data_IF_669063099660
#
_entry.id   IF_669063099660
#
_cell.length_a   1.000
_cell.length_b   1.000
_cell.length_c   1.000
_cell.angle_alpha   90.00
_cell.angle_beta   90.00
_cell.angle_gamma   90.00
#
_symmetry.space_group_name_H-M   'P 1'
#
loop_
_entity.id
_entity.type
_entity.pdbx_description
1 polymer ?
#
# COMPACT_ATOMS: atom_id res chain seq x y z
N UNK A 1 11.36 33.96 5.59
CA UNK A 1 12.48 33.27 4.82
C UNK A 1 13.24 31.90 5.46
N UNK A 2 13.96 32.40 5.84
CA UNK A 2 14.67 31.39 6.52
C UNK A 2 14.05 29.67 6.89
N UNK A 3 12.81 29.69 6.79
CA UNK A 3 11.98 28.59 6.91
C UNK A 3 12.00 28.01 5.55
N UNK A 4 11.96 28.83 4.90
CA UNK A 4 11.48 28.27 3.45
C UNK A 4 12.71 27.94 2.77
N UNK A 5 13.53 28.58 3.18
CA UNK A 5 15.45 27.98 2.91
C UNK A 5 15.70 26.56 3.64
N UNK A 6 15.19 26.76 4.72
CA UNK A 6 15.71 25.48 5.32
C UNK A 6 14.92 23.70 4.29
N UNK A 7 13.60 24.40 4.62
CA UNK A 7 12.84 23.13 3.72
C UNK A 7 13.04 22.94 2.65
N UNK A 8 13.57 24.03 1.49
CA UNK A 8 14.24 23.46 0.64
C UNK A 8 15.56 22.96 -0.09
N UNK A 9 16.53 23.08 0.93
CA UNK A 9 17.66 22.40 1.27
C UNK A 9 16.70 20.77 1.45
N UNK A 10 16.09 20.95 2.63
CA UNK A 10 15.62 19.56 3.18
C UNK A 10 14.98 18.58 1.85
N UNK A 11 14.49 18.94 0.78
CA UNK A 11 13.68 18.89 -0.33
C UNK A 11 14.71 17.90 -1.60
N UNK A 12 15.75 19.32 -1.43
CA UNK A 12 16.73 19.04 -2.29
C UNK A 12 17.45 17.55 -2.06
N UNK A 13 17.73 17.09 -0.68
CA UNK A 13 18.25 16.01 0.02
C UNK A 13 17.81 14.58 -0.33
N UNK A 14 16.05 14.59 -0.21
CA UNK A 14 15.11 13.86 -0.52
C UNK A 14 15.38 13.89 -1.61
N UNK A 15 15.37 14.60 -2.94
CA UNK A 15 15.19 14.30 -4.17
C UNK A 15 16.86 13.72 -4.87
N UNK A 16 17.64 14.10 -4.16
CA UNK A 16 18.76 13.18 -4.18
C UNK A 16 18.96 11.61 -3.70
N UNK A 17 18.20 11.30 -2.50
CA UNK A 17 17.69 10.05 -1.77
C UNK A 17 16.76 9.61 -2.99
N UNK A 18 15.53 9.96 -3.71
CA UNK A 18 14.59 9.54 -4.63
C UNK A 18 15.67 8.75 -6.03
N UNK A 19 16.58 9.42 -6.22
CA UNK A 19 17.50 9.44 -7.40
C UNK A 19 18.90 8.55 -7.16
N UNK A 20 18.98 8.09 -5.74
CA UNK A 20 19.91 6.97 -5.83
C UNK A 20 19.26 5.39 -5.53
N UNK A 21 18.01 5.69 -5.43
CA UNK A 21 16.89 4.32 -5.89
C UNK A 21 16.83 4.12 -7.21
N UNK A 22 16.74 5.10 -8.29
CA UNK A 22 17.35 4.75 -9.72
C UNK A 22 18.66 4.97 -9.97
N UNK A 23 19.43 5.38 -9.49
CA UNK A 23 20.91 4.86 -9.95
C UNK A 23 21.22 3.52 -9.23
N UNK A 24 20.20 2.98 -8.37
CA UNK A 24 20.40 1.34 -8.25
C UNK A 24 19.69 0.43 -8.89
N UNK A 25 18.70 0.86 -9.48
CA UNK A 25 18.19 0.09 -10.22
C UNK A 25 18.26 -0.01 -11.78
N UNK A 26 18.70 0.89 -12.76
CA UNK A 26 19.36 1.40 -13.64
C UNK A 26 20.93 0.88 -13.61
N UNK A 27 21.77 1.47 -12.94
CA UNK A 27 22.94 1.82 -13.14
C UNK A 27 24.10 0.96 -12.27
N UNK A 28 23.27 -0.21 -11.01
CA UNK A 28 24.08 -0.45 -10.30
C UNK A 28 23.76 -1.71 -9.84
N UNK A 29 23.49 -2.91 -10.95
CA UNK A 29 22.98 -4.00 -10.52
C UNK A 29 21.34 -4.27 -10.57
N UNK A 30 20.56 -3.85 -10.18
CA UNK A 30 19.79 -3.62 -10.63
C UNK A 30 18.74 -3.93 -9.36
N UNK A 31 17.24 -3.53 -9.42
CA UNK A 31 16.64 -4.08 -8.25
C UNK A 31 15.68 -5.45 -8.18
N UNK A 32 15.23 -6.21 -7.34
CA UNK A 32 14.41 -7.66 -7.29
C UNK A 32 13.47 -7.52 -8.36
N UNK A 33 12.83 -8.04 -8.85
CA UNK A 33 11.61 -8.13 -9.59
C UNK A 33 10.91 -8.96 -9.87
N UNK A 34 9.57 -9.21 -9.16
CA UNK A 34 8.99 -10.88 -8.81
C UNK A 34 8.54 -11.43 -10.35
N UNK A 35 8.17 -10.21 -11.17
CA UNK A 35 7.59 -10.26 -11.95
C UNK A 35 8.15 -10.70 -13.58
N UNK A 36 9.47 -10.57 -13.22
CA UNK A 36 10.87 -11.04 -14.06
C UNK A 36 9.99 -12.39 -14.61
N UNK A 37 9.83 -12.06 -16.31
CA UNK A 37 9.97 -13.71 -17.39
C UNK A 37 10.60 -14.78 -16.80
N UNK A 38 9.55 -15.80 -16.82
CA UNK A 38 10.36 -17.56 -15.94
C UNK A 38 10.53 -17.40 -14.31
N UNK A 39 10.30 -16.32 -13.92
CA UNK A 39 10.13 -16.41 -12.08
C UNK A 39 11.36 -15.31 -12.02
N UNK A 40 11.24 -14.94 -10.61
CA UNK A 40 11.24 -13.18 -9.57
C UNK A 40 12.74 -13.69 -9.61
N UNK A 41 13.50 -12.70 -10.10
CA UNK A 41 15.13 -12.16 -10.38
C UNK A 41 15.68 -10.72 -10.33
N UNK A 42 16.63 -10.45 -9.99
CA UNK A 42 17.24 -9.27 -10.00
C UNK A 42 17.39 -8.75 -11.67
N UNK A 43 16.76 -7.32 -11.24
CA UNK A 43 16.79 -7.01 -13.04
C UNK A 43 17.10 -5.88 -13.11
N UNK A 44 18.14 -5.46 -13.91
CA UNK A 44 17.94 -4.00 -14.45
C UNK A 44 17.30 -2.99 -15.37
N UNK A 45 16.47 -2.34 -14.81
CA UNK A 45 15.47 -1.67 -15.54
C UNK A 45 16.21 -0.56 -16.08
N UNK A 46 16.01 -0.68 -17.51
CA UNK A 46 16.99 -0.15 -18.67
C UNK A 46 15.38 1.04 -19.40
N UNK A 47 14.04 0.57 -19.63
CA UNK A 47 12.91 1.43 -19.69
C UNK A 47 12.12 2.26 -18.60
N UNK A 48 12.57 3.09 -17.90
CA UNK A 48 11.92 3.47 -17.02
C UNK A 48 10.56 4.43 -17.29
N UNK A 49 9.30 4.31 -16.92
CA UNK A 49 8.09 4.89 -17.47
C UNK A 49 8.36 6.44 -16.98
N UNK A 50 8.67 7.38 -18.28
CA UNK A 50 9.01 8.17 -17.75
C UNK A 50 7.41 9.37 -18.24
N UNK A 51 6.60 8.43 -19.06
CA UNK A 51 5.01 8.91 -19.64
C UNK A 51 4.51 9.92 -18.10
N UNK A 52 3.86 10.77 -17.93
CA UNK A 52 3.20 11.56 -16.81
C UNK A 52 1.97 11.20 -16.81
N UNK A 53 1.09 10.76 -17.76
CA UNK A 53 -0.39 10.23 -17.59
C UNK A 53 -0.33 8.78 -17.14
N UNK A 54 0.99 8.01 -17.15
CA UNK A 54 1.07 6.61 -16.40
C UNK A 54 1.37 7.16 -14.79
N UNK A 55 2.39 7.79 -14.62
CA UNK A 55 2.99 8.59 -13.56
C UNK A 55 1.86 9.21 -12.37
N UNK A 56 0.99 9.83 -13.46
CA UNK A 56 0.15 11.09 -12.32
C UNK A 56 -1.10 10.50 -12.70
N UNK A 57 -1.31 9.45 -13.43
CA UNK A 57 -2.63 9.07 -13.61
C UNK A 57 -2.88 8.05 -12.58
N UNK A 58 -1.90 7.24 -11.54
CA UNK A 58 -1.89 6.42 -10.58
C UNK A 58 -2.75 6.98 -9.01
N UNK A 59 -2.16 8.77 -9.59
CA UNK A 59 -2.48 9.67 -7.64
C UNK A 59 -4.06 9.72 -7.86
N UNK A 60 -4.91 9.37 -9.06
CA UNK A 60 -6.12 9.69 -9.55
C UNK A 60 -6.50 8.73 -9.05
N UNK A 61 -6.24 7.24 -9.27
CA UNK A 61 -7.05 6.12 -9.20
C UNK A 61 -7.95 6.08 -7.81
N UNK A 62 -9.25 5.44 -7.99
CA UNK A 62 -9.88 5.02 -6.97
C UNK A 62 -9.20 4.60 -5.41
N UNK A 63 -9.50 4.71 -4.40
CA UNK A 63 -8.45 3.64 -3.20
C UNK A 63 -9.47 2.75 -2.67
N UNK A 64 -10.11 2.37 -3.75
CA UNK A 64 -11.27 0.97 -3.50
C UNK A 64 -10.69 -0.27 -4.47
N UNK A 65 -11.12 -1.04 -4.03
CA UNK A 65 -10.93 -2.75 -4.65
C UNK A 65 -11.16 -2.45 -6.33
N UNK A 66 -10.37 -3.48 -6.61
CA UNK A 66 -10.02 -3.59 -8.05
C UNK A 66 -9.33 -1.98 -8.79
N UNK A 67 -9.14 -0.99 -8.21
CA UNK A 67 -8.26 0.04 -8.37
C UNK A 67 -6.91 0.51 -7.50
N UNK A 68 -6.68 0.35 -6.20
CA UNK A 68 -6.08 0.51 -4.82
C UNK A 68 -5.12 1.47 -5.21
N UNK A 69 -5.42 2.88 -5.81
CA UNK A 69 -4.58 4.08 -5.72
C UNK A 69 -3.12 4.16 -6.28
N UNK A 70 -2.09 4.49 -5.23
CA UNK A 70 -0.99 4.04 -5.49
C UNK A 70 -0.22 2.79 -5.04
N UNK A 71 -1.20 2.14 -4.20
CA UNK A 71 -1.02 1.04 -3.75
C UNK A 71 -0.90 -0.37 -4.86
N UNK A 72 -1.34 -0.18 -5.95
CA UNK A 72 -1.62 -0.96 -7.09
C UNK A 72 -0.66 -0.76 -8.02
N UNK A 73 0.47 -0.07 -7.65
CA UNK A 73 1.71 0.24 -8.69
C UNK A 73 2.56 -1.85 -8.76
N UNK A 74 1.96 -2.12 -10.18
CA UNK A 74 2.53 -3.44 -10.61
C UNK A 74 3.72 -4.15 -11.30
N UNK A 75 4.70 -3.04 -11.63
CA UNK A 75 5.74 -3.28 -12.33
C UNK A 75 7.18 -2.19 -11.92
N UNK A 76 8.01 -2.87 -12.12
CA UNK A 76 9.46 -1.92 -11.36
C UNK A 76 9.57 -0.79 -12.42
N UNK A 77 9.40 -0.48 -13.97
CA UNK A 77 9.42 0.72 -14.70
C UNK A 77 8.82 1.98 -14.49
N UNK A 78 7.31 1.36 -13.43
CA UNK A 78 6.63 2.68 -12.75
C UNK A 78 7.07 2.86 -11.64
N UNK A 79 7.36 2.09 -11.08
CA UNK A 79 8.14 2.61 -9.08
C UNK A 79 9.76 3.33 -9.45
N UNK A 80 10.35 2.93 -10.53
CA UNK A 80 11.89 3.73 -11.00
C UNK A 80 10.88 5.29 -11.68
N UNK A 81 10.41 5.00 -12.48
CA UNK A 81 9.98 5.95 -13.40
C UNK A 81 9.12 7.22 -12.55
N UNK A 82 8.53 6.77 -11.56
CA UNK A 82 7.52 7.63 -10.52
C UNK A 82 8.87 8.38 -9.34
N UNK A 83 10.45 7.50 -9.09
CA UNK A 83 10.97 8.08 -8.43
C UNK A 83 11.92 9.26 -9.21
N UNK A 84 12.37 9.18 -10.56
CA UNK A 84 12.74 9.69 -11.39
C UNK A 84 11.94 11.42 -11.12
N UNK A 85 10.46 11.30 -11.37
CA UNK A 85 9.52 12.59 -11.08
C UNK A 85 9.54 12.87 -9.84
N UNK A 86 9.49 12.14 -8.61
CA UNK A 86 9.55 13.00 -7.74
C UNK A 86 11.20 13.00 -7.16
N UNK A 87 11.69 13.14 -7.82
CA UNK A 87 13.64 13.23 -7.46
C UNK A 87 13.49 14.45 -8.25
N UNK A 88 13.09 14.82 -9.09
CA UNK A 88 12.68 16.19 -10.02
C UNK A 88 12.03 17.49 -9.62
N UNK A 89 10.89 16.85 -9.54
CA UNK A 89 9.48 17.57 -8.34
C UNK A 89 10.76 18.29 -6.66
N UNK A 90 11.34 17.52 -6.20
CA UNK A 90 11.57 17.47 -5.15
C UNK A 90 12.87 18.73 -5.12
N UNK A 91 13.69 18.59 -6.00
CA UNK A 91 15.01 19.44 -6.33
C UNK A 91 14.15 20.67 -6.87
N UNK A 92 13.36 20.56 -7.97
CA UNK A 92 13.28 21.72 -8.40
C UNK A 92 12.01 22.53 -7.24
N UNK A 93 11.28 21.81 -6.41
CA UNK A 93 10.81 22.54 -5.67
C UNK A 93 11.93 23.15 -4.38
N UNK A 94 12.75 22.39 -4.56
CA UNK A 94 13.98 22.59 -3.40
C UNK A 94 13.95 24.32 -3.72
N UNK A 95 14.50 23.85 -4.18
CA UNK A 95 15.33 25.38 -5.38
C UNK A 95 14.62 26.25 -4.81
N UNK A 96 12.77 26.24 -5.91
CA UNK A 96 12.11 27.43 -5.72
C UNK A 96 11.63 27.90 -4.45
N UNK A 97 11.98 27.24 -3.03
CA UNK A 97 11.78 27.38 -1.68
C UNK A 97 12.84 28.06 -1.27
N UNK A 98 14.39 27.70 -1.59
CA UNK A 98 15.09 28.72 -1.27
C UNK A 98 15.03 30.02 -1.98
N UNK A 99 14.47 30.13 -3.11
CA UNK A 99 14.52 31.25 -3.80
C UNK A 99 13.65 32.43 -3.43
N UNK A 100 12.70 31.57 -2.87
CA UNK A 100 11.17 32.56 -2.64
C UNK A 100 10.49 32.99 -1.31
N UNK A 101 9.84 33.32 -1.14
CA UNK A 101 8.83 33.77 0.19
C UNK A 101 7.80 33.43 -0.01
N UNK A 102 6.79 33.16 1.62
CA UNK A 102 5.35 32.85 1.09
C UNK A 102 4.87 33.91 0.69
N UNK A 103 4.08 33.49 -0.28
CA UNK A 103 3.14 34.90 -0.85
C UNK A 103 2.23 35.11 -0.10
N UNK A 104 1.64 36.27 -0.25
CA UNK A 104 0.26 36.72 0.72
C UNK A 104 -0.59 36.17 1.30
N UNK A 105 -1.43 35.21 0.23
CA UNK A 105 -2.31 34.56 0.53
C UNK A 105 -2.05 33.37 1.44
N UNK A 106 -0.84 32.41 1.27
CA UNK A 106 -0.03 31.59 2.43
C UNK A 106 0.56 31.76 3.68
N UNK A 107 0.52 33.31 3.86
CA UNK A 107 0.84 33.94 4.92
C UNK A 107 -0.79 33.86 5.45
N UNK A 108 -1.80 34.45 4.84
CA UNK A 108 -2.58 34.48 5.77
C UNK A 108 -3.39 32.97 5.77
N UNK A 109 -2.88 32.16 5.37
CA UNK A 109 -3.53 30.76 5.26
C UNK A 109 -3.29 29.94 6.67
N UNK A 110 -2.00 30.38 6.93
CA UNK A 110 -1.09 29.35 8.22
C UNK A 110 -1.06 30.39 9.15
N UNK A 111 -0.57 29.33 10.49
CA UNK A 111 0.15 29.76 11.54
C UNK A 111 1.69 29.25 11.42
N UNK A 112 2.36 30.65 11.78
CA UNK A 112 4.11 30.99 11.25
C UNK A 112 4.69 30.60 13.12
N UNK A 113 4.43 29.20 13.63
CA UNK A 113 5.07 29.30 14.71
C UNK A 113 5.51 27.88 14.74
N UNK A 114 6.64 27.13 15.38
CA UNK A 114 7.36 26.08 15.38
C UNK A 114 6.31 25.07 16.33
N UNK A 115 5.74 25.29 16.74
CA UNK A 115 4.53 24.03 16.87
C UNK A 115 3.70 23.64 15.89
N UNK A 116 3.14 24.92 14.73
CA UNK A 116 2.32 24.64 13.68
C UNK A 116 3.08 24.22 12.42
N UNK A 117 4.54 24.00 12.74
CA UNK A 117 5.52 23.56 11.68
C UNK A 117 5.94 21.98 12.00
N UNK A 118 5.66 21.85 13.29
CA UNK A 118 5.68 20.62 13.87
C UNK A 118 4.00 19.66 13.53
N UNK A 119 3.01 20.15 13.90
CA UNK A 119 1.52 19.59 13.57
C UNK A 119 1.60 19.29 12.39
N UNK A 120 2.15 20.53 10.99
CA UNK A 120 1.80 20.28 9.82
C UNK A 120 3.19 19.03 9.19
N UNK A 121 3.71 18.37 9.78
CA UNK A 121 4.43 17.52 9.85
C UNK A 121 3.62 16.15 10.64
N UNK A 122 3.31 16.55 11.56
CA UNK A 122 2.60 14.95 11.97
C UNK A 122 1.43 14.48 11.20
N UNK A 123 0.83 15.31 10.52
CA UNK A 123 -0.31 15.25 10.10
C UNK A 123 -0.05 14.42 8.58
N UNK A 124 1.28 14.97 7.68
CA UNK A 124 1.74 14.01 6.93
C UNK A 124 2.57 12.86 7.21
N UNK A 125 3.20 12.50 8.42
CA UNK A 125 3.46 11.30 8.79
C UNK A 125 2.55 10.41 9.20
N UNK A 126 1.37 10.95 9.53
CA UNK A 126 0.07 10.07 9.90
C UNK A 126 -0.25 9.74 8.43
N UNK A 127 -0.62 10.27 7.91
CA UNK A 127 -1.05 9.79 6.15
C UNK A 127 0.05 9.05 5.42
N UNK A 128 1.62 9.36 5.51
CA UNK A 128 2.22 8.49 5.25
C UNK A 128 2.08 7.13 5.96
N UNK A 129 2.15 7.53 7.23
CA UNK A 129 2.05 5.92 8.07
C UNK A 129 0.68 4.92 7.68
N UNK A 130 -0.35 5.14 7.30
CA UNK A 130 -1.40 4.84 6.93
C UNK A 130 -1.35 3.97 5.38
N UNK A 131 -0.67 5.19 4.54
CA UNK A 131 -0.42 4.19 3.09
C UNK A 131 0.39 3.17 3.16
N UNK A 132 1.72 3.46 3.84
CA UNK A 132 2.73 2.21 4.46
C UNK A 132 2.14 0.75 4.38
N UNK A 133 1.16 1.25 5.57
CA UNK A 133 0.10 -0.23 6.46
C UNK A 133 -0.76 -0.78 5.19
N UNK A 134 -1.50 -0.19 3.86
CA UNK A 134 -1.68 -0.15 2.68
C UNK A 134 -0.57 -1.10 2.01
N UNK A 135 -0.02 -0.37 1.73
CA UNK A 135 1.30 -0.94 0.74
C UNK A 135 1.71 -2.17 0.63
N UNK A 136 1.93 -2.36 2.14
CA UNK A 136 3.03 -3.97 2.59
C UNK A 136 1.70 -5.02 2.76
N UNK A 137 0.58 -4.11 3.01
CA UNK A 137 -0.46 -5.62 3.36
C UNK A 137 -0.97 -5.91 1.89
N UNK A 138 -1.00 -5.25 0.86
CA UNK A 138 -1.60 -5.66 -0.49
C UNK A 138 -0.69 -5.49 -1.60
N UNK A 139 0.75 -4.99 -1.24
CA UNK A 139 1.47 -4.96 -2.61
C UNK A 139 2.30 -6.00 -2.50
N UNK A 140 2.39 -6.43 -3.42
CA UNK A 140 3.23 -7.91 -4.04
C UNK A 140 4.46 -7.66 -5.20
N UNK A 141 4.50 -6.41 -5.57
CA UNK A 141 5.77 -5.86 -6.36
C UNK A 141 6.77 -5.32 -5.29
N UNK A 142 6.59 -4.38 -4.74
CA UNK A 142 7.89 -3.26 -4.15
C UNK A 142 8.09 -4.00 -2.27
N UNK A 143 6.88 -5.21 -2.15
CA UNK A 143 7.49 -5.77 -1.19
C UNK A 143 7.11 -7.21 -1.62
N UNK A 144 8.01 -8.13 -1.96
CA UNK A 144 8.02 -9.28 -2.95
C UNK A 144 7.48 -10.08 -1.95
N UNK A 145 6.89 -11.19 -2.40
CA UNK A 145 6.05 -12.54 -1.19
C UNK A 145 7.05 -13.54 -0.93
N UNK A 146 8.38 -13.33 -1.97
CA UNK A 146 9.84 -14.23 -1.87
C UNK A 146 10.46 -13.93 -0.02
N UNK A 147 10.16 -12.77 0.17
CA UNK A 147 10.70 -11.89 0.83
C UNK A 147 10.46 -11.90 2.79
N UNK A 148 8.46 -10.95 2.07
CA UNK A 148 7.71 -10.86 3.25
C UNK A 148 6.68 -11.73 3.31
N UNK A 149 6.85 -12.82 2.93
CA UNK A 149 5.38 -13.96 2.67
C UNK A 149 4.32 -13.39 1.65
N UNK A 150 2.94 -14.61 2.06
CA UNK A 150 1.96 -13.77 1.24
C UNK A 150 1.48 -12.74 1.23
N UNK A 151 0.79 -12.11 0.51
CA UNK A 151 -0.16 -11.19 1.07
C UNK A 151 -2.02 -12.08 1.59
N UNK A 152 -2.47 -11.19 2.80
CA UNK A 152 -3.82 -11.98 2.98
C UNK A 152 -4.76 -12.71 1.87
N UNK A 153 -5.06 -11.18 0.57
CA UNK A 153 -5.61 -12.00 -0.30
C UNK A 153 -5.09 -12.92 -1.43
N UNK A 154 -3.47 -12.79 -1.33
CA UNK A 154 -2.71 -14.03 -2.19
C UNK A 154 -2.62 -15.61 -1.12
N UNK A 155 -2.72 -15.44 -0.20
CA UNK A 155 -2.74 -16.80 0.61
C UNK A 155 -3.79 -17.76 0.81
N UNK A 156 -5.71 -16.58 0.57
CA UNK A 156 -6.70 -17.10 0.30
C UNK A 156 -6.74 -17.39 -1.56
N UNK A 157 -6.26 -17.00 -2.42
CA UNK A 157 -6.39 -17.66 -3.26
C UNK A 157 -5.29 -19.14 -3.47
N UNK A 158 -4.23 -18.61 -3.00
CA UNK A 158 -3.74 -19.93 -3.05
C UNK A 158 -3.73 -20.95 -2.40
N UNK A 159 -4.76 -21.24 -1.43
CA UNK A 159 -6.02 -22.02 -0.70
C UNK A 159 -6.77 -22.87 -1.83
N UNK A 160 -7.34 -21.41 -2.44
CA UNK A 160 -8.31 -22.36 -3.20
C UNK A 160 -7.92 -22.34 -5.07
N UNK A 161 -6.42 -22.35 -5.05
CA UNK A 161 -5.64 -23.17 -6.27
C UNK A 161 -5.52 -24.50 -5.76
N UNK A 162 -4.41 -24.76 -4.31
CA UNK A 162 -4.37 -25.86 -3.93
C UNK A 162 -5.56 -26.63 -4.25
N UNK A 163 -6.67 -27.09 -3.70
CA UNK A 163 -7.46 -27.50 -3.78
C UNK A 163 -8.07 -27.89 -4.93
N UNK A 164 -8.47 -27.08 -5.80
CA UNK A 164 -8.56 -27.21 -7.17
C UNK A 164 -7.26 -27.99 -7.83
N UNK A 165 -6.06 -27.92 -7.67
CA UNK A 165 -5.14 -28.79 -8.28
C UNK A 165 -5.59 -30.35 -7.73
N UNK A 166 -5.88 -30.42 -6.42
CA UNK A 166 -6.06 -31.83 -5.67
C UNK A 166 -7.17 -32.38 -6.33
N UNK A 167 -8.08 -31.66 -6.33
CA UNK A 167 -9.45 -32.44 -6.54
C UNK A 167 -9.49 -32.50 -8.23
N UNK A 168 -9.19 -31.62 -9.46
CA UNK A 168 -9.16 -32.20 -10.55
C UNK A 168 -8.06 -33.26 -11.03
N UNK A 169 -6.91 -33.12 -10.16
CA UNK A 169 -5.99 -34.78 -10.30
C UNK A 169 -6.81 -35.51 -10.00
N UNK A 170 -7.61 -35.82 -9.21
CA UNK A 170 -9.02 -36.78 -8.50
C UNK A 170 -9.87 -37.15 -9.09
N UNK A 171 -9.91 -36.51 -10.89
CA UNK A 171 -10.82 -36.75 -11.42
C UNK A 171 -12.10 -36.02 -11.36
N UNK A 172 -12.12 -34.49 -10.58
CA UNK A 172 -13.18 -33.44 -10.09
C UNK A 172 -13.17 -32.90 -11.76
N UNK A 173 -14.26 -32.52 -12.62
CA UNK A 173 -14.62 -31.09 -13.04
C UNK A 173 -14.65 -29.98 -12.86
N UNK A 174 -13.19 -29.20 -12.61
CA UNK A 174 -13.43 -28.28 -11.17
C UNK A 174 -14.53 -26.99 -11.99
N UNK A 175 -14.92 -27.02 -13.48
CA UNK A 175 -15.53 -26.20 -13.81
C UNK A 175 -17.17 -26.35 -13.96
N UNK A 176 -17.52 -27.52 -13.73
CA UNK A 176 -18.81 -27.56 -13.68
C UNK A 176 -19.29 -28.14 -12.41
N UNK A 177 -18.68 -28.31 -11.36
CA UNK A 177 -18.78 -28.82 -9.94
C UNK A 177 -19.79 -27.75 -9.44
N UNK A 178 -21.03 -27.76 -8.94
CA UNK A 178 -21.76 -27.19 -8.28
C UNK A 178 -21.35 -27.36 -6.35
N UNK A 179 -21.38 -25.80 -5.90
CA UNK A 179 -20.84 -25.92 -4.75
C UNK A 179 -22.39 -25.99 -3.93
N UNK A 180 -22.54 -25.95 -2.57
CA UNK A 180 -23.54 -26.16 -1.34
C UNK A 180 -24.99 -25.36 -1.89
N UNK A 181 -24.31 -23.67 -2.22
CA UNK A 181 -25.21 -22.86 -2.41
C UNK A 181 -25.64 -22.57 -4.02
N UNK A 182 -25.37 -23.52 -4.48
CA UNK A 182 -25.64 -23.57 -6.21
C UNK A 182 -24.70 -22.88 -6.84
N UNK A 183 -23.99 -22.15 -6.46
CA UNK A 183 -22.28 -21.16 -7.02
C UNK A 183 -21.48 -22.81 -7.40
N UNK A 184 -20.69 -22.08 -8.45
CA UNK A 184 -19.06 -23.26 -8.48
C UNK A 184 -18.74 -23.49 -7.09
N UNK A 185 -18.28 -24.70 -7.00
CA UNK A 185 -17.10 -24.77 -5.79
C UNK A 185 -15.62 -24.50 -5.90
N UNK A 186 -15.50 -24.36 -7.18
CA UNK A 186 -13.85 -23.89 -7.50
C UNK A 186 -13.69 -22.74 -8.23
N UNK A 187 -14.77 -22.39 -9.20
CA UNK A 187 -14.46 -21.42 -9.77
C UNK A 187 -16.17 -20.65 -10.42
N UNK A 188 -15.79 -19.41 -10.08
CA UNK A 188 -17.44 -18.63 -10.51
C UNK A 188 -17.05 -17.35 -11.09
N UNK A 189 -17.99 -16.31 -11.27
CA UNK A 189 -17.98 -15.07 -11.93
C UNK A 189 -18.17 -14.04 -10.91
N UNK A 190 -17.17 -12.89 -11.01
CA UNK A 190 -17.11 -11.66 -10.58
C UNK A 190 -18.32 -11.15 -11.22
N UNK A 191 -18.71 -9.18 -9.95
CA UNK A 191 -19.85 -8.82 -10.91
C UNK A 191 -19.77 -8.15 -11.70
N UNK A 192 -18.53 -8.42 -12.47
CA UNK A 192 -18.43 -7.70 -13.89
C UNK A 192 -18.20 -8.80 -15.05
N UNK A 193 -18.25 -10.03 -14.84
CA UNK A 193 -18.68 -11.41 -15.58
C UNK A 193 -16.92 -11.93 -15.76
N UNK A 194 -15.88 -11.89 -14.86
CA UNK A 194 -14.37 -12.36 -14.86
C UNK A 194 -14.65 -13.62 -14.20
N UNK A 195 -13.82 -14.66 -14.84
CA UNK A 195 -13.94 -16.16 -14.45
C UNK A 195 -12.75 -15.92 -12.82
N UNK A 196 -13.22 -16.45 -11.55
CA UNK A 196 -12.83 -15.80 -10.49
C UNK A 196 -13.04 -17.21 -10.05
N UNK A 197 -11.86 -17.42 -8.45
CA UNK A 197 -11.78 -18.53 -7.44
C UNK A 197 -13.58 -18.50 -6.68
N UNK A 198 -13.96 -19.59 -6.18
CA UNK A 198 -14.77 -19.74 -5.27
C UNK A 198 -15.15 -19.55 -4.15
N UNK A 199 -15.96 -19.82 -3.38
CA UNK A 199 -16.14 -19.71 -2.10
C UNK A 199 -15.62 -18.06 -1.25
N UNK A 200 -15.15 -18.05 -0.05
CA UNK A 200 -14.89 -16.86 0.63
C UNK A 200 -14.05 -16.07 0.03
N UNK A 201 -13.48 -16.68 -0.87
CA UNK A 201 -12.15 -16.10 -1.46
C UNK A 201 -12.25 -14.96 -2.63
N UNK A 202 -13.65 -15.46 -3.24
CA UNK A 202 -14.87 -14.60 -4.49
C UNK A 202 -14.12 -12.54 -4.15
N UNK A 203 -14.07 -12.50 -2.90
CA UNK A 203 -13.86 -10.95 -1.68
C UNK A 203 -11.94 -10.65 -2.72
N UNK A 204 -11.28 -11.36 -3.10
CA UNK A 204 -9.83 -11.53 -3.31
C UNK A 204 -9.20 -11.74 -4.87
N UNK A 205 -10.69 -11.50 -6.08
CA UNK A 205 -10.01 -11.72 -7.05
C UNK A 205 -9.42 -10.55 -8.17
N UNK A 206 -9.52 -9.41 -7.16
CA UNK A 206 -8.16 -8.58 -7.80
C UNK A 206 -6.68 -8.69 -7.63
N UNK A 207 -6.41 -9.38 -6.92
CA UNK A 207 -5.71 -10.26 -6.62
C UNK A 207 -4.41 -10.91 -7.73
N UNK A 208 -3.22 -9.68 -8.33
CA UNK A 208 -2.88 -10.37 -9.24
C UNK A 208 -1.27 -11.25 -8.33
N UNK A 209 -0.72 -11.64 -9.22
CA UNK A 209 0.82 -12.73 -8.67
C UNK A 209 1.50 -13.72 -9.64
N UNK A 210 2.67 -13.67 -9.58
CA UNK A 210 3.10 -14.06 -10.80
C UNK A 210 3.30 -15.61 -11.08
N UNK A 211 2.77 -16.26 -9.58
CA UNK A 211 2.54 -17.68 -9.95
C UNK A 211 1.01 -18.27 -10.55
N UNK A 212 0.08 -16.73 -10.28
CA UNK A 212 -1.14 -17.26 -10.87
C UNK A 212 -1.42 -16.51 -12.37
N UNK A 213 -1.58 -15.44 -12.88
CA UNK A 213 -0.77 -14.64 -13.84
C UNK A 213 -1.11 -15.54 -15.18
N UNK A 214 -0.08 -16.86 -15.29
CA UNK A 214 0.07 -17.77 -16.08
C UNK A 214 -1.24 -18.32 -16.16
N UNK A 215 -2.63 -18.51 -15.65
CA UNK A 215 -3.51 -19.42 -15.40
C UNK A 215 -4.51 -18.22 -16.13
N UNK A 216 -4.49 -17.09 -16.19
CA UNK A 216 -5.63 -15.84 -16.81
C UNK A 216 -5.20 -16.07 -18.61
N UNK A 217 -6.80 -15.39 -18.91
CA UNK A 217 -6.75 -15.46 -19.92
C UNK A 217 -7.60 -13.82 -20.25
N UNK A 218 -7.88 -13.72 -21.41
CA UNK A 218 -8.82 -12.02 -21.64
C UNK A 218 -10.58 -12.12 -20.68
N UNK A 219 -10.87 -13.07 -20.09
CA UNK A 219 -11.58 -13.15 -19.61
C UNK A 219 -11.80 -13.68 -17.96
N UNK A 220 -10.47 -13.95 -17.46
CA UNK A 220 -10.52 -14.31 -15.92
C UNK A 220 -9.61 -15.21 -15.78
N UNK A 221 -9.66 -16.26 -14.91
CA UNK A 221 -9.24 -17.53 -14.92
C UNK A 221 -9.71 -18.45 -16.00
N UNK A 222 -8.40 -19.05 -17.14
CA UNK A 222 -8.93 -20.04 -18.25
C UNK A 222 -8.90 -21.27 -18.08
N UNK A 223 -9.93 -22.39 -18.13
CA UNK A 223 -9.91 -23.70 -17.92
C UNK A 223 -9.52 -24.26 -18.17
N UNK A 224 -9.46 -23.90 -20.00
CA UNK A 224 -8.21 -24.49 -20.99
C UNK A 224 -7.12 -25.18 -19.99
N UNK A 225 -6.37 -23.75 -19.62
CA UNK A 225 -5.08 -23.46 -19.09
C UNK A 225 -5.31 -24.57 -17.48
N UNK A 226 -6.47 -23.91 -16.91
CA UNK A 226 -6.48 -25.04 -15.73
C UNK A 226 -6.29 -26.02 -15.80
N UNK A 227 -6.72 -26.77 -16.85
CA UNK A 227 -6.85 -28.33 -17.13
C UNK A 227 -5.43 -28.81 -17.18
N UNK A 228 -4.47 -27.99 -17.88
CA UNK A 228 -3.58 -28.45 -18.56
C UNK A 228 -2.27 -28.00 -18.40
N UNK A 229 -2.38 -26.95 -18.00
CA UNK A 229 -0.84 -25.71 -17.54
C UNK A 229 -0.65 -25.71 -16.36
N UNK A 230 -1.41 -26.12 -15.42
CA UNK A 230 -0.46 -25.84 -13.79
C UNK A 230 0.26 -26.82 -13.70
N UNK A 231 2.16 -25.87 -13.67
CA UNK A 231 2.88 -26.47 -13.63
C UNK A 231 2.96 -26.61 -12.04
N UNK A 232 3.62 -27.65 -11.43
CA UNK A 232 4.66 -28.31 -10.29
C UNK A 232 5.09 -26.90 -9.56
N UNK A 233 5.65 -26.31 -9.75
CA UNK A 233 6.48 -24.76 -9.00
C UNK A 233 4.84 -24.20 -9.07
N UNK A 234 3.58 -23.90 -9.56
CA UNK A 234 2.63 -22.61 -9.19
C UNK A 234 2.26 -23.63 -8.00
N UNK A 235 1.99 -25.14 -7.97
CA UNK A 235 1.32 -26.09 -7.25
C UNK A 235 2.23 -25.95 -5.74
N UNK A 236 3.59 -25.72 -6.22
CA UNK A 236 4.21 -25.59 -4.59
C UNK A 236 4.30 -24.37 -4.19
N UNK A 237 4.32 -23.27 -5.01
CA UNK A 237 4.23 -21.83 -4.65
C UNK A 237 2.90 -21.62 -3.67
N UNK A 238 1.72 -22.64 -4.31
CA UNK A 238 0.19 -21.84 -3.77
C UNK A 238 0.40 -22.43 -2.43
N UNK A 239 0.77 -23.76 -2.11
CA UNK A 239 0.98 -25.04 -0.66
C UNK A 239 1.70 -23.83 0.09
N UNK A 240 2.49 -23.53 -0.69
CA UNK A 240 3.32 -22.43 0.10
C UNK A 240 2.39 -21.65 0.74
N UNK A 241 2.58 -20.42 0.39
CA UNK A 241 1.53 -19.72 0.57
C UNK A 241 0.12 -19.77 1.35
N UNK A 242 -0.65 -20.64 0.78
CA UNK A 242 -1.77 -21.34 1.45
C UNK A 242 -1.29 -21.45 3.03
N UNK A 243 0.06 -21.66 3.45
CA UNK A 243 0.00 -22.51 4.74
C UNK A 243 0.87 -21.43 5.14
N UNK A 244 1.64 -20.28 4.73
CA UNK A 244 2.06 -19.20 5.28
C UNK A 244 1.14 -17.89 5.48
N UNK A 245 -0.33 -18.43 5.31
CA UNK A 245 -0.92 -17.49 5.63
C UNK A 245 -0.88 -16.16 6.84
N UNK A 246 -1.12 -14.38 6.32
CA UNK A 246 -0.50 -13.73 7.42
C UNK A 246 -1.29 -13.13 8.69
N UNK A 247 -1.84 -15.05 9.48
CA UNK A 247 -2.39 -15.07 10.87
C UNK A 247 -1.47 -15.63 11.60
N UNK A 248 -1.36 -15.07 13.10
CA UNK A 248 -1.16 -15.96 14.06
C UNK A 248 -1.16 -14.74 14.88
N UNK A 249 -0.75 -15.50 16.41
CA UNK A 249 -0.95 -14.93 17.44
C UNK A 249 -0.10 -13.82 18.78
N UNK A 250 -0.47 -12.94 19.31
CA UNK A 250 0.92 -12.27 19.56
C UNK A 250 1.77 -12.58 19.94
N UNK A 251 1.48 -14.09 20.70
CA UNK A 251 2.83 -14.38 21.18
C UNK A 251 3.20 -15.64 20.18
N UNK A 252 3.21 -14.81 18.64
CA UNK A 252 4.00 -16.08 17.55
C UNK A 252 2.99 -17.36 17.30
N UNK A 253 2.27 -17.55 17.96
CA UNK A 253 2.16 -18.80 17.35
C UNK A 253 0.71 -18.70 16.05
N UNK A 254 1.40 -19.27 15.02
CA UNK A 254 0.85 -19.18 13.62
C UNK A 254 -0.28 -19.72 13.17
N UNK A 255 -1.00 -19.93 12.51
CA UNK A 255 -2.42 -20.12 12.31
C UNK A 255 -3.58 -19.67 12.74
N UNK A 256 -4.65 -20.14 12.70
CA UNK A 256 -5.94 -19.30 13.14
C UNK A 256 -5.78 -19.25 15.10
N UNK A 257 -7.00 -18.41 15.12
CA UNK A 257 -7.09 -18.04 16.52
C UNK A 257 -7.25 -19.40 17.37
N UNK A 258 -7.67 -20.28 17.06
CA UNK A 258 -8.04 -21.93 17.61
C UNK A 258 -6.85 -23.05 17.46
N UNK A 259 -5.67 -22.52 16.63
CA UNK A 259 -4.48 -23.15 16.48
C UNK A 259 -4.10 -23.88 17.70
N UNK A 260 -3.54 -25.07 17.62
CA UNK A 260 -2.58 -25.62 19.04
C UNK A 260 -1.23 -24.67 18.63
N UNK A 261 -0.48 -24.82 20.01
CA UNK A 261 0.87 -24.30 20.31
C UNK A 261 1.93 -25.39 19.13
N UNK A 262 2.64 -24.96 17.97
CA UNK A 262 3.10 -25.73 17.20
C UNK A 262 4.20 -25.40 16.25
N UNK A 263 3.55 -24.02 15.45
CA UNK A 263 4.44 -23.84 14.52
C UNK A 263 4.32 -22.27 14.94
N UNK A 264 5.93 -21.88 15.26
CA UNK A 264 6.31 -19.91 15.66
C UNK A 264 5.98 -19.02 14.59
N UNK A 265 5.24 -18.74 13.63
CA UNK A 265 5.09 -18.09 13.11
C UNK A 265 4.42 -16.59 12.90
N UNK A 266 4.89 -15.67 12.70
CA UNK A 266 3.55 -14.49 12.22
C UNK A 266 4.49 -13.68 10.99
N UNK A 267 3.56 -13.05 10.19
CA UNK A 267 3.90 -12.30 8.79
C UNK A 267 4.62 -11.49 9.01
N UNK A 268 5.93 -11.12 8.47
CA UNK A 268 6.46 -9.72 8.43
C UNK A 268 5.41 -8.65 8.30
N UNK A 269 3.99 -8.57 7.13
CA UNK A 269 3.45 -7.94 6.89
C UNK A 269 2.06 -7.56 7.68
N UNK A 270 2.36 -8.38 8.53
CA UNK A 270 1.29 -8.12 9.67
C UNK A 270 2.03 -7.17 10.70
N UNK A 271 3.37 -7.36 11.27
CA UNK A 271 4.39 -7.30 11.62
C UNK A 271 4.09 -5.47 11.22
N UNK A 272 4.57 -5.62 10.49
CA UNK A 272 4.92 -4.35 9.55
C UNK A 272 3.45 -3.67 9.66
N UNK A 273 2.22 -3.96 8.90
CA UNK A 273 1.15 -2.94 8.83
C UNK A 273 0.54 -2.56 10.29
N UNK A 274 0.36 -3.30 11.23
CA UNK A 274 -0.07 -3.45 12.34
C UNK A 274 1.06 -2.08 13.27
N UNK A 275 2.39 -2.28 13.19
CA UNK A 275 2.52 -1.36 13.80
C UNK A 275 2.88 0.10 12.91
N UNK A 276 3.04 0.21 12.01
CA UNK A 276 2.76 1.68 10.90
C UNK A 276 1.15 2.09 11.06
N UNK A 277 -0.02 1.14 11.50
CA UNK A 277 -1.17 1.79 11.74
C UNK A 277 -1.21 2.67 13.10
N UNK A 278 -1.02 1.58 14.33
CA UNK A 278 -0.37 2.11 15.46
C UNK A 278 -0.10 3.82 15.36
N UNK A 279 1.51 3.40 15.26
CA UNK A 279 2.16 4.79 14.78
C UNK A 279 1.65 6.38 13.86
N UNK A 280 0.84 5.86 12.90
CA UNK A 280 0.18 6.41 11.75
C UNK A 280 -1.09 7.09 12.78
N UNK A 281 -1.85 6.44 13.60
CA UNK A 281 -3.12 6.99 14.39
C UNK A 281 -2.34 7.75 15.66
N UNK A 282 -1.50 7.47 16.19
CA UNK A 282 -0.57 8.66 17.20
C UNK A 282 -0.21 10.09 16.72
N UNK A 283 0.25 9.93 15.75
CA UNK A 283 0.96 10.70 14.64
C UNK A 283 -0.48 11.93 14.21
N UNK A 284 -1.45 11.05 14.09
CA UNK A 284 -2.86 11.95 13.75
C UNK A 284 -3.58 12.52 15.03
N UNK A 285 -3.39 11.63 16.20
CA UNK A 285 -3.64 12.46 17.22
C UNK A 285 -3.30 13.50 18.12
N UNK A 286 -1.66 13.55 17.94
CA UNK A 286 -0.52 14.95 17.83
C UNK A 286 -0.52 15.72 16.58
N UNK A 287 -0.39 15.42 15.71
CA UNK A 287 -1.40 16.60 14.38
C UNK A 287 -2.53 17.22 15.19
N UNK A 288 -3.66 16.75 15.46
CA UNK A 288 -5.15 17.81 16.37
C UNK A 288 -4.65 17.96 17.14
N UNK A 289 -3.73 17.57 18.80
CA UNK A 289 -3.90 18.31 19.90
C UNK A 289 -2.52 19.69 19.36
N UNK A 290 -1.20 19.27 18.70
CA UNK A 290 -0.23 20.37 18.52
C UNK A 290 -0.78 21.53 16.85
N UNK A 291 -1.90 21.33 16.50
CA UNK A 291 -2.93 21.91 15.74
C UNK A 291 -3.55 23.07 16.17
N UNK A 292 -4.13 22.32 17.00
CA UNK A 292 -5.13 23.11 18.04
C UNK A 292 -4.37 23.85 19.06
N UNK A 293 -3.76 23.24 19.82
CA UNK A 293 -2.71 24.06 20.92
C UNK A 293 -1.81 25.23 19.77
N UNK A 294 -1.37 25.24 18.78
CA UNK A 294 -0.71 26.50 18.46
C UNK A 294 -1.04 27.22 17.76
N UNK A 295 -2.72 26.97 17.04
CA UNK A 295 -3.85 27.87 16.89
C UNK A 295 -4.36 28.75 18.39
N UNK A 296 -4.24 27.95 19.14
CA UNK A 296 -4.81 29.02 20.45
C UNK A 296 -3.33 29.55 20.79
N UNK A 297 -2.74 28.96 20.74
CA UNK A 297 -1.23 30.00 21.27
C UNK A 297 -1.17 31.33 20.64
N UNK A 298 -1.17 31.02 18.91
CA UNK A 298 -1.10 32.14 18.52
C UNK A 298 -2.39 33.05 18.49
N UNK A 299 -3.23 32.81 19.14
CA UNK A 299 -4.57 33.68 18.73
C UNK A 299 -4.71 34.54 20.45
N UNK A 300 -3.80 33.74 21.86
CA UNK A 300 -3.32 33.92 22.94
C UNK A 300 -4.77 33.83 24.03
N UNK A 301 -5.13 32.98 23.66
CA UNK A 301 -5.76 31.78 25.09
C UNK A 301 -5.80 30.67 25.26
N UNK A 302 -4.32 30.08 24.86
CA UNK A 302 -4.18 28.80 25.45
C UNK A 302 -4.40 28.24 26.86
N UNK A 303 -4.30 29.31 27.50
CA UNK A 303 -3.49 29.08 28.83
C UNK A 303 -5.01 29.35 29.74
N UNK A 304 -6.38 29.32 29.23
CA UNK A 304 -7.67 29.99 29.89
C UNK A 304 -8.37 30.80 29.31
N UNK A 305 -9.36 30.93 29.35
CA UNK A 305 -10.69 32.13 29.14
C UNK A 305 -10.36 33.48 30.18
N UNK A 306 -10.21 34.49 29.79
CA UNK A 306 -10.15 35.98 30.22
C UNK A 306 -11.00 35.27 31.07
N UNK A 307 -11.15 35.94 32.50
CA UNK A 307 -12.35 35.83 33.20
C UNK A 307 -13.20 37.11 32.76
N UNK A 308 -12.37 38.36 32.82
CA UNK A 308 -12.82 39.96 32.50
C UNK A 308 -13.13 40.06 30.94
N UNK A 309 -12.68 38.94 30.16
CA UNK A 309 -12.90 39.34 29.13
C UNK A 309 -14.06 37.86 28.23
N UNK A 310 -14.84 37.34 28.92
CA UNK A 310 -15.21 35.84 28.48
C UNK A 310 -16.27 36.28 26.95
N UNK A 311 -15.78 35.39 25.49
CA UNK A 311 -16.57 35.99 24.70
C UNK A 311 -16.96 35.35 24.31
N UNK A 312 -18.02 34.62 25.01
CA UNK A 312 -19.49 34.18 25.00
C UNK A 312 -20.66 34.96 25.65
N UNK A 313 -19.89 36.08 26.55
CA UNK A 313 -20.67 36.77 27.59
C UNK A 313 -20.68 37.53 26.90
N UNK A 314 -20.26 38.04 25.10
CA UNK A 314 -20.78 39.41 24.25
C UNK A 314 -21.38 38.54 23.15
N UNK A 315 -21.83 37.19 23.15
CA UNK A 315 -22.82 36.84 22.24
C UNK A 315 -24.37 36.92 22.54
N UNK A 316 -24.67 37.22 21.61
CA UNK A 316 -26.26 36.89 22.09
C UNK A 316 -26.55 35.31 22.34
N UNK A 317 -27.98 35.54 23.11
CA UNK A 317 -28.35 34.03 23.45
C UNK A 317 -29.15 33.14 22.43
N UNK A 318 -28.79 31.50 21.87
CA UNK A 318 -29.57 31.08 21.04
C UNK A 318 -30.79 30.94 20.69
N UNK A 319 -31.32 30.97 22.19
CA UNK A 319 -32.41 30.75 22.68
C UNK A 319 -33.18 31.66 24.06
#
# INVERSE_FOLDING_TARGET
NKMTTILGFHLIVLGIGALLLVIKAMFVGGVYDTWAPGGGDVRVITNPTLNPAVIFGYLTKSPFGGDGWIVSVNNMEDVIGGHIWIGLICIAGGIWHVLTKPFGWARRAFIWSGEAYLSYSLGALSLMGFIAACYVWFNNTVYPSEFYGPTGPEASQAQALTFLIRDQRLGANVGSAQGPTGLGKYLMRSPTGEIIFGGETMRFWDFQGPWLEPLRGPNGLDLNKINNDIQPWQARRAAEYMTHAPLGSLNSVGGVATEINSFNYVSPRSWLSTSHFVLAFFFLVGHLWHAGRARAAAAGFEKGIDRENEPVMAMPDLD
#
